data_IF_903546628897
#
_entry.id   IF_903546628897
#
_cell.length_a   1.000
_cell.length_b   1.000
_cell.length_c   1.000
_cell.angle_alpha   90.00
_cell.angle_beta   90.00
_cell.angle_gamma   90.00
#
_symmetry.space_group_name_H-M   'P 1'
#
loop_
_entity.id
_entity.type
_entity.pdbx_description
1 polymer ?
#
# COMPACT_ATOMS: atom_id res chain seq x y z
N UNK A 1 5.97 -1.86 9.52
CA UNK A 1 5.66 -1.03 10.77
C UNK A 1 7.36 -0.40 10.90
N UNK A 2 6.91 1.04 10.62
CA UNK A 2 8.15 1.76 11.11
C UNK A 2 7.91 2.13 12.73
N UNK A 3 9.19 1.63 13.51
CA UNK A 3 8.92 2.26 14.85
C UNK A 3 9.83 3.50 14.89
N UNK A 4 9.73 5.18 14.93
CA UNK A 4 10.28 5.53 15.02
C UNK A 4 10.37 5.90 16.95
N UNK A 5 11.62 5.65 17.50
CA UNK A 5 11.71 5.85 18.56
C UNK A 5 11.96 7.74 18.92
N UNK A 6 10.85 8.54 19.64
CA UNK A 6 11.04 9.73 19.57
C UNK A 6 11.65 10.13 21.20
N UNK A 7 12.96 10.34 21.04
CA UNK A 7 13.62 11.34 22.22
C UNK A 7 12.89 12.65 22.03
N UNK A 8 12.57 12.95 23.22
CA UNK A 8 11.90 14.44 24.01
C UNK A 8 13.19 14.69 23.53
N UNK A 9 13.09 16.30 23.19
CA UNK A 9 14.27 16.76 22.69
C UNK A 9 13.53 18.48 23.66
N UNK A 10 14.92 19.10 24.85
CA UNK A 10 14.56 19.96 25.63
C UNK A 10 13.91 21.35 24.82
N UNK A 11 12.94 21.76 25.00
CA UNK A 11 12.52 23.32 24.47
C UNK A 11 13.56 24.36 25.06
N UNK A 12 14.80 24.43 23.50
CA UNK A 12 15.26 25.73 23.90
C UNK A 12 16.43 26.28 22.40
N UNK A 13 16.42 25.35 21.82
CA UNK A 13 17.73 25.76 20.83
C UNK A 13 16.93 25.77 19.26
N UNK A 14 17.34 27.12 18.91
CA UNK A 14 17.33 27.78 17.53
C UNK A 14 17.94 26.55 16.85
N UNK A 15 16.77 25.69 15.67
CA UNK A 15 17.22 24.85 14.93
C UNK A 15 18.39 26.04 13.75
N UNK A 16 19.55 25.24 13.47
CA UNK A 16 20.42 25.05 12.59
C UNK A 16 19.99 25.19 11.21
N UNK A 17 20.04 26.25 10.36
CA UNK A 17 19.24 25.98 9.42
C UNK A 17 20.31 24.70 7.68
N UNK A 18 21.90 24.74 8.41
CA UNK A 18 22.33 23.71 8.21
C UNK A 18 22.56 22.23 8.32
N UNK A 19 21.73 22.03 9.42
CA UNK A 19 21.33 20.43 9.31
C UNK A 19 20.61 19.76 8.88
N UNK A 20 20.62 19.24 8.35
CA UNK A 20 19.90 18.78 6.78
C UNK A 20 20.05 16.70 7.92
N UNK A 21 18.49 16.73 8.92
CA UNK A 21 18.11 15.70 9.50
C UNK A 21 18.29 14.42 8.34
N UNK A 22 19.67 13.83 8.41
CA UNK A 22 19.37 12.10 8.17
C UNK A 22 18.43 11.27 8.65
N UNK A 23 17.26 11.02 7.97
CA UNK A 23 16.20 10.17 8.07
C UNK A 23 16.87 8.89 8.10
N UNK A 24 16.83 8.07 9.21
CA UNK A 24 17.49 7.04 9.41
C UNK A 24 16.07 5.80 9.10
N UNK A 25 15.76 5.34 8.25
CA UNK A 25 15.28 4.07 8.21
C UNK A 25 15.64 3.06 8.84
N UNK A 26 15.18 2.56 10.06
CA UNK A 26 15.94 1.63 10.95
C UNK A 26 14.98 0.20 9.68
N UNK A 27 16.18 -1.09 9.20
CA UNK A 27 15.83 -1.61 8.94
C UNK A 27 14.57 -2.96 9.18
N UNK A 28 13.66 -3.64 8.34
CA UNK A 28 12.84 -4.07 8.98
C UNK A 28 13.34 -5.32 10.00
N UNK A 29 13.11 -5.51 11.22
CA UNK A 29 13.15 -6.42 12.04
C UNK A 29 12.08 -6.79 13.01
N UNK A 30 11.49 -7.92 12.34
CA UNK A 30 10.28 -8.75 13.23
C UNK A 30 10.39 -9.30 14.22
N UNK A 31 11.57 -9.57 14.97
CA UNK A 31 11.91 -10.10 16.36
C UNK A 31 11.16 -11.71 16.56
N UNK A 32 11.05 -12.10 15.24
CA UNK A 32 10.68 -13.52 14.90
C UNK A 32 11.37 -14.63 15.11
N UNK A 33 11.39 -15.50 16.34
CA UNK A 33 12.51 -16.80 16.35
C UNK A 33 12.86 -17.71 15.21
N UNK A 34 11.63 -18.21 14.54
CA UNK A 34 11.36 -18.66 13.66
C UNK A 34 12.38 -17.85 11.90
N UNK A 35 12.46 -16.66 11.82
CA UNK A 35 13.29 -16.38 10.57
C UNK A 35 14.92 -16.56 10.72
N UNK A 36 14.89 -16.58 12.48
CA UNK A 36 16.54 -16.51 12.52
C UNK A 36 16.52 -18.01 12.64
N UNK A 37 15.92 -18.99 12.44
CA UNK A 37 15.79 -20.54 11.77
C UNK A 37 16.32 -20.99 10.90
N UNK A 38 15.32 -19.73 9.68
CA UNK A 38 15.50 -19.91 8.46
C UNK A 38 16.62 -19.40 7.86
N UNK A 39 17.32 -18.17 8.76
CA UNK A 39 18.36 -17.16 8.39
C UNK A 39 19.78 -18.65 8.66
N UNK A 40 19.77 -19.11 9.47
CA UNK A 40 20.41 -20.68 9.89
C UNK A 40 20.20 -21.67 9.38
N UNK A 41 19.40 -22.63 8.70
CA UNK A 41 18.83 -23.39 8.11
C UNK A 41 19.94 -23.12 6.36
N UNK A 42 20.14 -22.00 5.80
CA UNK A 42 21.04 -21.36 4.59
C UNK A 42 20.11 -22.15 3.30
N UNK A 43 20.88 -23.43 2.77
CA UNK A 43 20.44 -24.12 1.70
C UNK A 43 19.30 -24.85 2.11
N UNK A 44 18.77 -25.36 3.32
CA UNK A 44 17.95 -25.79 3.45
C UNK A 44 17.02 -25.17 4.17
N UNK A 45 16.62 -23.95 4.18
CA UNK A 45 15.66 -22.75 3.93
C UNK A 45 13.94 -23.65 4.07
N UNK A 46 13.69 -23.82 2.99
CA UNK A 46 12.45 -25.38 2.43
C UNK A 46 11.95 -25.95 3.62
N UNK A 47 13.02 -27.06 4.02
CA UNK A 47 12.92 -27.72 5.05
C UNK A 47 12.19 -26.90 6.29
N UNK A 48 13.43 -26.14 6.70
CA UNK A 48 12.60 -25.08 7.76
C UNK A 48 11.16 -24.61 7.96
N UNK A 49 10.73 -24.10 6.52
CA UNK A 49 9.90 -23.49 6.21
C UNK A 49 8.80 -24.55 6.55
N UNK A 50 9.08 -25.28 6.05
CA UNK A 50 7.80 -26.50 6.08
C UNK A 50 7.66 -27.36 7.50
N UNK A 51 8.71 -27.11 8.15
CA UNK A 51 8.95 -27.26 9.96
C UNK A 51 7.98 -26.04 10.95
N UNK A 52 8.17 -24.98 10.37
CA UNK A 52 7.87 -23.68 11.36
C UNK A 52 6.19 -23.63 10.56
N UNK A 53 5.76 -24.39 9.03
CA UNK A 53 4.20 -23.79 9.14
C UNK A 53 3.50 -24.85 9.91
N UNK A 54 3.70 -26.02 9.99
CA UNK A 54 2.97 -27.14 10.83
C UNK A 54 2.66 -26.65 12.57
N UNK A 55 3.07 -25.77 13.07
CA UNK A 55 2.78 -24.63 14.25
C UNK A 55 2.35 -23.30 13.71
N UNK A 56 3.21 -22.85 12.59
CA UNK A 56 2.63 -20.68 12.54
C UNK A 56 1.52 -21.04 11.17
N UNK A 57 1.91 -22.23 10.38
CA UNK A 57 1.09 -21.58 9.47
C UNK A 57 -0.47 -20.82 9.46
N UNK A 58 -1.37 -21.53 10.10
CA UNK A 58 -2.63 -20.96 10.30
C UNK A 58 -2.40 -19.67 10.93
N UNK A 59 -1.64 -19.16 10.91
CA UNK A 59 -1.55 -17.24 11.11
C UNK A 59 -1.02 -16.54 10.08
N UNK A 60 -1.91 -15.86 9.53
CA UNK A 60 -1.51 -14.57 8.51
C UNK A 60 -0.18 -14.20 8.30
N UNK A 61 0.34 -13.39 9.59
CA UNK A 61 1.41 -12.93 10.13
C UNK A 61 2.81 -13.33 9.55
N UNK A 62 2.24 -15.09 9.78
CA UNK A 62 3.48 -16.29 9.56
C UNK A 62 4.09 -15.66 8.06
N UNK A 63 2.83 -15.63 7.27
CA UNK A 63 2.72 -15.74 5.65
C UNK A 63 3.45 -14.68 5.30
N UNK A 64 3.08 -13.34 5.85
CA UNK A 64 3.81 -11.81 5.29
C UNK A 64 5.17 -12.10 5.80
N UNK A 65 5.71 -12.12 7.00
CA UNK A 65 6.97 -12.62 7.23
C UNK A 65 7.54 -13.16 6.45
N UNK A 66 7.27 -14.44 5.85
CA UNK A 66 8.12 -15.30 5.30
C UNK A 66 8.49 -15.00 3.67
N UNK A 67 7.16 -14.20 3.16
CA UNK A 67 6.88 -13.51 2.12
C UNK A 67 7.92 -12.45 1.90
N UNK A 68 8.25 -11.68 3.26
CA UNK A 68 8.78 -10.30 3.03
C UNK A 68 10.34 -10.84 3.40
N UNK A 69 10.86 -12.28 3.88
CA UNK A 69 11.74 -12.34 3.95
C UNK A 69 12.84 -13.01 2.98
N UNK A 70 11.57 -14.02 1.74
CA UNK A 70 11.90 -14.12 0.16
C UNK A 70 12.28 -12.87 -0.61
N UNK A 71 11.16 -12.06 -0.16
CA UNK A 71 11.42 -10.65 -1.16
C UNK A 71 12.59 -10.16 -0.49
N UNK A 72 13.14 -9.86 0.40
CA UNK A 72 14.88 -9.32 0.89
C UNK A 72 15.88 -9.93 0.15
N UNK A 73 15.43 -11.37 0.16
CA UNK A 73 16.22 -12.46 -0.31
C UNK A 73 16.80 -12.64 -1.74
N UNK A 74 15.84 -11.69 -2.80
CA UNK A 74 15.48 -11.89 -3.92
C UNK A 74 14.92 -12.41 -4.93
N UNK A 75 14.36 -13.78 -4.09
CA UNK A 75 13.42 -14.85 -4.23
C UNK A 75 11.81 -13.97 -4.59
N UNK A 76 11.90 -13.75 -5.50
CA UNK A 76 10.53 -12.76 -6.42
C UNK A 76 9.22 -13.88 -6.24
N UNK A 77 9.33 -15.16 -6.55
CA UNK A 77 8.50 -15.84 -7.02
C UNK A 77 8.20 -16.53 -6.00
N UNK A 78 8.93 -16.89 -4.99
CA UNK A 78 8.59 -17.42 -3.45
C UNK A 78 8.40 -16.34 -3.14
N UNK A 79 8.36 -14.85 -2.57
CA UNK A 79 7.52 -14.56 -1.81
C UNK A 79 6.19 -14.19 -2.08
N UNK A 80 6.17 -14.21 -3.56
CA UNK A 80 4.55 -14.28 -4.54
C UNK A 80 3.54 -15.18 -3.77
N UNK A 81 4.54 -16.61 -3.89
CA UNK A 81 3.96 -17.90 -3.36
C UNK A 81 3.35 -17.84 -1.82
N UNK A 82 4.34 -17.14 -1.16
CA UNK A 82 4.05 -17.09 0.52
C UNK A 82 3.32 -16.11 0.87
N UNK A 83 2.91 -14.77 0.05
CA UNK A 83 2.27 -14.24 0.24
C UNK A 83 0.53 -14.31 -0.02
N UNK A 84 0.97 -14.88 -0.79
CA UNK A 84 -0.76 -15.58 -1.65
C UNK A 84 -1.54 -16.93 -0.08
N UNK A 85 -0.38 -17.63 0.30
CA UNK A 85 -0.25 -18.56 1.14
C UNK A 85 -1.49 -17.72 2.64
N UNK A 86 -1.27 -16.54 2.67
CA UNK A 86 -2.02 -16.30 3.67
C UNK A 86 -3.75 -16.18 3.23
N UNK A 87 -3.90 -16.47 2.36
CA UNK A 87 -5.21 -16.44 1.50
C UNK A 87 -5.69 -17.58 1.90
N UNK A 88 -5.41 -18.50 2.38
CA UNK A 88 -6.33 -19.57 2.76
C UNK A 88 -5.85 -19.98 4.12
N UNK A 89 -5.18 -18.89 4.68
CA UNK A 89 -5.63 -18.97 6.31
C UNK A 89 -7.21 -18.75 6.34
N UNK A 90 -7.84 -19.77 7.82
CA UNK A 90 -9.33 -19.91 8.11
C UNK A 90 -9.29 -18.56 8.13
N UNK A 91 -8.42 -17.89 9.34
CA UNK A 91 -8.74 -16.52 9.85
C UNK A 91 -8.55 -15.54 9.11
N UNK A 92 -8.63 -15.64 8.04
CA UNK A 92 -8.62 -14.24 7.05
C UNK A 92 -9.48 -13.48 7.21
N UNK A 93 -9.39 -11.65 7.17
CA UNK A 93 -10.47 -11.05 7.81
C UNK A 93 -9.88 -10.04 6.20
N UNK A 94 -10.47 -9.02 6.19
CA UNK A 94 -10.17 -7.73 5.53
C UNK A 94 -9.55 -7.15 5.46
N UNK A 95 -8.66 -6.94 6.35
CA UNK A 95 -7.53 -6.73 6.68
C UNK A 95 -6.28 -7.73 6.07
N UNK A 96 -6.92 -8.86 6.29
CA UNK A 96 -5.26 -9.82 6.11
C UNK A 96 -5.39 -9.46 3.98
N UNK A 97 -6.87 -9.43 3.28
CA UNK A 97 -6.77 -8.94 2.06
C UNK A 97 -6.40 -8.14 1.62
N UNK A 98 -6.28 -6.73 2.60
CA UNK A 98 -5.60 -5.82 1.81
C UNK A 98 -4.10 -5.73 2.09
N UNK A 99 -3.59 -6.45 3.55
CA UNK A 99 -1.99 -6.67 2.84
C UNK A 99 -1.32 -7.38 1.88
N UNK A 100 -2.55 -8.36 1.64
CA UNK A 100 -1.65 -9.25 0.62
C UNK A 100 -1.87 -8.60 -0.96
N UNK A 101 -3.10 -7.76 -0.56
CA UNK A 101 -2.98 -6.88 -2.16
C UNK A 101 -1.82 -5.75 -2.13
N UNK A 102 -1.42 -5.39 -1.27
CA UNK A 102 -0.62 -4.36 -1.09
C UNK A 102 0.74 -4.85 -1.35
N UNK A 103 1.37 -5.67 -0.65
CA UNK A 103 2.31 -6.57 -1.19
C UNK A 103 2.38 -7.25 -2.63
N UNK A 104 1.55 -8.14 -3.06
CA UNK A 104 1.24 -7.96 -4.33
C UNK A 104 1.13 -6.89 -5.30
N UNK A 105 0.97 -5.47 -5.15
CA UNK A 105 1.45 -4.39 -5.80
C UNK A 105 2.69 -4.19 -5.79
N UNK A 106 3.35 -4.07 -4.48
CA UNK A 106 4.85 -4.39 -4.38
C UNK A 106 5.91 -5.39 -4.99
N UNK A 107 5.30 -6.39 -5.29
CA UNK A 107 6.23 -7.33 -6.04
C UNK A 107 5.30 -7.35 -7.92
N UNK A 108 4.76 -6.24 -8.13
CA UNK A 108 4.61 -6.36 -9.66
C UNK A 108 3.37 -7.18 -10.25
N UNK A 109 2.55 -7.72 -9.17
CA UNK A 109 1.72 -8.81 -9.90
C UNK A 109 0.68 -7.65 -9.14
N UNK A 110 0.11 -6.53 -10.31
CA UNK A 110 -0.91 -6.00 -10.75
C UNK A 110 -2.55 -6.41 -10.71
N UNK A 111 -2.28 -7.33 -11.53
CA UNK A 111 -3.84 -7.71 -11.58
C UNK A 111 -4.04 -8.91 -10.88
N UNK A 112 -3.66 -9.43 -9.70
CA UNK A 112 -4.13 -10.64 -8.63
C UNK A 112 -4.26 -9.45 -7.93
N UNK A 113 -3.29 -8.32 -7.82
CA UNK A 113 -3.73 -7.59 -6.47
C UNK A 113 -4.98 -6.80 -7.04
N UNK A 114 -5.35 -6.40 -7.82
CA UNK A 114 -7.02 -5.69 -8.51
C UNK A 114 -7.84 -6.63 -8.08
N UNK A 115 -7.36 -7.70 -8.48
CA UNK A 115 -8.70 -8.92 -8.33
C UNK A 115 -9.21 -8.70 -6.56
N UNK A 116 -7.90 -8.81 -5.95
CA UNK A 116 -8.32 -8.85 -4.38
C UNK A 116 -8.84 -7.37 -4.09
N UNK A 117 -8.70 -6.53 -4.50
CA UNK A 117 -8.83 -5.22 -3.77
C UNK A 117 -10.56 -4.68 -4.26
N UNK A 118 -10.90 -5.46 -5.53
CA UNK A 118 -12.24 -5.44 -6.22
C UNK A 118 -12.87 -6.07 -5.18
N UNK A 119 -12.18 -7.27 -5.03
CA UNK A 119 -13.35 -8.35 -3.47
C UNK A 119 -13.60 -7.29 -2.48
N UNK A 120 -12.53 -6.56 -2.02
CA UNK A 120 -12.49 -6.02 -0.46
C UNK A 120 -13.33 -4.61 -0.40
N UNK A 121 -13.49 -4.07 -2.15
CA UNK A 121 -14.53 -3.17 -2.56
C UNK A 121 -15.72 -3.74 -1.92
N UNK A 122 -16.37 -4.65 -2.43
CA UNK A 122 -17.70 -5.43 -2.56
C UNK A 122 -18.05 -5.51 -1.21
N UNK A 123 -17.35 -5.88 -0.01
CA UNK A 123 -17.35 -6.35 0.88
C UNK A 123 -17.23 -4.59 2.41
N UNK A 124 -16.53 -3.90 1.30
CA UNK A 124 -16.52 -2.58 1.76
C UNK A 124 -17.01 -1.42 1.29
N UNK A 125 -18.57 -1.33 0.91
CA UNK A 125 -19.48 -0.33 -0.03
C UNK A 125 -19.32 0.70 -0.08
N UNK A 126 -19.13 1.25 1.71
CA UNK A 126 -19.69 2.52 1.98
C UNK A 126 -17.98 3.29 3.04
N UNK A 127 -16.95 2.83 2.24
CA UNK A 127 -15.99 2.98 2.82
C UNK A 127 -15.00 3.88 1.73
N UNK A 128 -14.70 4.85 1.84
CA UNK A 128 -13.75 5.10 0.47
C UNK A 128 -11.98 4.79 0.43
N UNK A 129 -11.99 4.63 1.69
CA UNK A 129 -10.20 3.52 1.49
C UNK A 129 -10.22 2.60 0.40
N UNK A 130 -11.03 1.76 0.57
CA UNK A 130 -11.00 0.67 -0.52
C UNK A 130 -10.87 0.66 -2.05
N UNK A 131 -11.77 1.88 -2.39
CA UNK A 131 -11.72 2.86 -3.24
C UNK A 131 -10.68 3.47 -4.27
N UNK A 132 -10.05 3.92 -3.23
CA UNK A 132 -8.76 4.71 -3.34
C UNK A 132 -7.71 3.70 -3.58
N UNK A 133 -7.68 2.60 -2.53
CA UNK A 133 -6.57 1.56 -2.70
C UNK A 133 -6.44 0.97 -4.26
N UNK A 134 -7.95 0.60 -5.02
CA UNK A 134 -7.75 0.56 -5.76
C UNK A 134 -7.84 0.87 -7.14
N UNK A 135 -8.32 1.98 -7.03
CA UNK A 135 -7.97 3.64 -8.12
C UNK A 135 -5.84 3.29 -8.45
N UNK A 136 -5.46 3.21 -7.14
CA UNK A 136 -3.66 3.47 -7.18
C UNK A 136 -3.47 2.38 -7.58
N UNK A 137 -4.04 0.94 -7.19
CA UNK A 137 -3.80 -0.22 -8.19
C UNK A 137 -3.99 -0.04 -9.46
N UNK A 138 -4.49 0.37 -9.86
CA UNK A 138 -5.31 0.52 -11.87
C UNK A 138 -4.26 1.56 -11.90
N UNK A 139 -4.09 2.87 -11.36
CA UNK A 139 -2.59 3.85 -11.90
C UNK A 139 -1.50 3.17 -12.30
N UNK A 140 -0.85 2.45 -11.36
CA UNK A 140 0.11 1.68 -11.18
C UNK A 140 0.47 0.52 -12.56
N UNK A 141 -0.82 0.02 -13.04
CA UNK A 141 -0.88 -1.00 -13.75
C UNK A 141 -0.96 -0.35 -14.79
N UNK A 142 -1.56 0.84 -15.00
CA UNK A 142 -1.41 1.66 -16.49
C UNK A 142 0.04 2.27 -17.25
N UNK A 143 0.77 2.29 -15.68
CA UNK A 143 1.95 2.67 -16.50
C UNK A 143 2.66 1.41 -17.20
N UNK A 144 2.21 -0.09 -17.04
CA UNK A 144 3.10 -1.04 -17.64
C UNK A 144 2.14 -1.58 -18.85
N UNK A 145 1.22 -0.67 -19.13
CA UNK A 145 0.12 -1.27 -19.96
C UNK A 145 0.54 -1.59 -21.43
N UNK A 146 -0.20 -2.55 -21.77
CA UNK A 146 0.78 -3.38 -23.18
C UNK A 146 0.73 -1.67 -24.31
N UNK A 147 -1.50 -1.74 -24.66
CA UNK A 147 -1.28 -0.72 -25.15
C UNK A 147 -1.76 0.90 -24.77
N UNK A 148 -2.33 2.19 -25.35
CA UNK A 148 -2.69 2.95 -24.56
C UNK A 148 -4.58 2.82 -24.05
N UNK A 149 -5.11 1.91 -25.43
CA UNK A 149 -6.25 1.89 -24.24
C UNK A 149 -6.76 0.97 -23.39
N UNK A 150 -5.64 -0.06 -22.96
CA UNK A 150 -5.19 -0.20 -21.31
C UNK A 150 -5.37 0.45 -20.80
N UNK A 151 -4.12 1.30 -20.94
CA UNK A 151 -3.93 2.45 -19.72
C UNK A 151 -5.16 3.49 -20.04
N UNK A 152 -5.87 3.78 -21.22
CA UNK A 152 -6.43 4.93 -20.68
C UNK A 152 -8.01 4.10 -20.31
N UNK A 153 -8.46 2.83 -20.45
CA UNK A 153 -9.70 2.32 -19.36
C UNK A 153 -9.02 2.41 -18.20
N UNK A 154 -8.16 1.68 -17.61
CA UNK A 154 -7.52 2.00 -16.35
C UNK A 154 -7.25 2.78 -15.82
N UNK A 155 -7.02 4.12 -16.48
CA UNK A 155 -6.49 5.57 -15.49
C UNK A 155 -8.21 6.08 -15.51
N UNK A 156 -9.06 6.11 -16.61
CA UNK A 156 -10.62 6.31 -16.31
C UNK A 156 -11.07 5.64 -15.53
N UNK A 157 -11.00 4.16 -15.15
CA UNK A 157 -11.99 3.43 -14.27
C UNK A 157 -11.48 4.36 -12.38
N UNK A 158 -9.95 4.45 -12.46
CA UNK A 158 -9.36 5.04 -11.27
C UNK A 158 -9.97 6.58 -10.96
N UNK A 159 -10.05 7.29 -12.21
CA UNK A 159 -10.71 8.63 -12.04
C UNK A 159 -11.93 8.54 -11.39
N UNK A 160 -12.93 7.27 -12.27
CA UNK A 160 -14.06 7.41 -11.59
C UNK A 160 -14.12 6.73 -10.02
N UNK A 161 -13.54 5.96 -9.47
CA UNK A 161 -13.22 5.95 -8.07
C UNK A 161 -12.67 6.48 -7.42
N UNK A 162 -11.77 7.45 -7.94
CA UNK A 162 -11.23 8.61 -6.95
C UNK A 162 -12.10 9.90 -6.43
N UNK A 163 -13.19 9.64 -7.68
CA UNK A 163 -13.99 10.99 -7.79
C UNK A 163 -15.05 10.25 -6.48
N UNK A 164 -15.09 8.97 -6.69
CA UNK A 164 -16.44 8.26 -5.87
C UNK A 164 -15.90 8.78 -4.57
N UNK A 165 -14.72 8.38 -3.92
CA UNK A 165 -13.89 8.47 -3.14
C UNK A 165 -13.99 9.84 -1.94
N UNK A 166 -13.89 10.84 -2.85
CA UNK A 166 -13.72 12.42 -2.44
C UNK A 166 -15.15 12.48 -2.18
N UNK A 167 -16.51 11.81 -3.00
CA UNK A 167 -16.98 12.33 -2.51
C UNK A 167 -18.18 11.78 -1.62
N UNK A 168 -17.78 10.48 -1.03
CA UNK A 168 -18.16 10.13 -0.30
C UNK A 168 -18.26 10.26 1.13
N UNK A 169 -19.75 10.47 2.03
CA UNK A 169 -19.50 11.23 3.46
C UNK A 169 -18.94 9.97 4.09
N UNK A 170 -17.58 9.97 4.85
CA UNK A 170 -17.39 9.21 5.97
C UNK A 170 -17.25 9.71 7.12
N UNK A 171 -16.83 8.95 8.49
CA UNK A 171 -16.68 9.15 9.71
C UNK A 171 -15.34 9.69 10.03
N UNK A 172 -15.60 10.67 11.21
CA UNK A 172 -14.41 11.07 12.03
C UNK A 172 -13.31 9.92 11.51
N UNK A 173 -12.74 9.03 11.44
CA UNK A 173 -11.96 8.36 11.38
C UNK A 173 -11.00 8.40 10.15
N UNK A 174 -12.07 8.36 8.88
CA UNK A 174 -11.49 9.18 7.50
C UNK A 174 -11.62 10.14 6.65
N UNK A 175 -11.51 11.36 7.90
CA UNK A 175 -11.10 12.49 7.50
C UNK A 175 -9.73 12.82 6.56
N UNK A 176 -10.15 13.73 5.41
CA UNK A 176 -9.04 14.18 4.64
C UNK A 176 -8.42 12.87 3.63
N UNK A 177 -9.69 12.41 3.19
CA UNK A 177 -9.47 10.97 2.07
C UNK A 177 -10.10 11.70 0.76
N UNK A 178 -11.00 12.44 1.55
CA UNK A 178 -11.74 13.30 0.40
C UNK A 178 -10.36 14.37 -0.40
N UNK A 179 -9.94 14.73 0.37
CA UNK A 179 -8.87 15.68 0.09
C UNK A 179 -7.59 15.23 -1.14
N UNK A 180 -7.57 13.84 -0.22
CA UNK A 180 -5.98 12.89 -0.93
C UNK A 180 -6.51 12.64 -2.26
N UNK A 181 -8.08 12.07 -2.43
CA UNK A 181 -8.55 11.08 -3.21
C UNK A 181 -8.56 12.37 -4.45
N UNK A 182 -9.02 13.50 -4.14
CA UNK A 182 -9.42 14.65 -5.54
C UNK A 182 -7.53 15.14 -5.82
N UNK A 183 -6.78 15.00 -5.38
CA UNK A 183 -6.01 15.22 -5.30
C UNK A 183 -4.77 14.39 -6.31
N UNK A 184 -5.36 12.83 -6.26
CA UNK A 184 -4.93 12.05 -6.77
C UNK A 184 -5.85 11.51 -8.17
N UNK A 185 -7.13 12.46 -8.49
CA UNK A 185 -8.07 11.87 -9.34
C UNK A 185 -7.43 12.85 -10.15
N UNK A 186 -7.51 13.90 -9.85
CA UNK A 186 -6.65 15.37 -10.47
C UNK A 186 -5.09 14.78 -11.27
N UNK A 187 -4.29 14.32 -10.79
CA UNK A 187 -3.10 13.58 -11.24
C UNK A 187 -3.06 12.55 -12.12
N UNK A 188 -4.11 11.33 -12.13
CA UNK A 188 -5.03 10.34 -12.97
C UNK A 188 -5.45 11.10 -14.04
N UNK A 189 -5.74 12.36 -13.93
CA UNK A 189 -6.64 13.47 -15.44
C UNK A 189 -5.62 13.52 -16.46
N UNK A 190 -5.10 14.42 -15.45
CA UNK A 190 -3.82 14.89 -16.12
C UNK A 190 -3.28 13.66 -17.23
N UNK A 191 -2.54 12.51 -16.55
CA UNK A 191 -1.89 11.73 -16.98
C UNK A 191 -3.15 10.59 -18.39
N UNK A 192 -3.94 10.43 -17.71
CA UNK A 192 -4.95 10.30 -18.88
C UNK A 192 -5.22 11.48 -20.17
N UNK A 193 -5.10 12.66 -20.47
CA UNK A 193 -4.93 13.36 -21.31
C UNK A 193 -3.99 13.52 -21.80
N UNK A 194 -2.56 13.58 -21.10
CA UNK A 194 -1.72 13.13 -21.63
C UNK A 194 -1.36 12.05 -22.66
N UNK A 195 -1.97 11.14 -22.74
CA UNK A 195 -2.13 10.06 -23.76
C UNK A 195 -3.45 10.02 -24.13
N UNK A 196 -4.00 11.30 -24.89
CA UNK A 196 -4.99 11.78 -25.50
C UNK A 196 -6.46 10.29 -25.30
N UNK A 197 -6.70 10.80 -24.00
CA UNK A 197 -7.93 10.46 -23.35
C UNK A 197 -8.85 11.61 -22.53
N UNK A 198 -10.12 11.40 -21.99
CA UNK A 198 -10.68 11.82 -21.48
C UNK A 198 -11.60 11.60 -20.20
N UNK A 199 -12.28 12.08 -19.37
CA UNK A 199 -13.16 11.90 -18.12
C UNK A 199 -14.14 12.79 -17.65
N UNK A 200 -15.10 12.64 -17.55
CA UNK A 200 -15.86 13.37 -16.86
C UNK A 200 -16.48 13.16 -16.02
N UNK A 201 -15.94 12.46 -14.87
CA UNK A 201 -15.84 12.19 -13.69
C UNK A 201 -16.12 13.43 -12.40
N UNK A 202 -14.60 13.65 -12.54
CA UNK A 202 -14.43 15.37 -11.79
C UNK A 202 -15.62 16.10 -12.41
N UNK A 203 -16.32 17.05 -11.13
CA UNK A 203 -16.82 18.26 -11.64
C UNK A 203 -16.25 19.09 -12.16
N UNK A 204 -15.98 20.05 -13.22
CA UNK A 204 -15.23 21.11 -13.53
C UNK A 204 -14.63 21.78 -12.85
N UNK A 205 -15.39 22.44 -11.75
CA UNK A 205 -15.19 23.25 -10.58
C UNK A 205 -14.01 22.91 -9.40
N UNK A 206 -14.00 21.25 -9.87
CA UNK A 206 -12.91 20.29 -8.97
C UNK A 206 -11.78 20.05 -9.61
N UNK A 207 -11.76 20.40 -10.86
CA UNK A 207 -10.30 20.00 -11.58
C UNK A 207 -8.94 21.33 -11.57
N UNK A 208 -8.18 20.94 -10.81
CA UNK A 208 -7.30 21.66 -10.40
C UNK A 208 -5.83 21.06 -10.33
N UNK A 209 -5.02 20.97 -11.19
CA UNK A 209 -4.19 20.48 -11.20
C UNK A 209 -3.11 21.49 -10.32
N UNK A 210 -2.56 20.49 -9.44
CA UNK A 210 -1.81 21.89 -8.54
C UNK A 210 -0.39 21.00 -8.39
N UNK A 211 0.34 21.84 -9.16
CA UNK A 211 1.35 21.35 -9.61
C UNK A 211 2.81 22.06 -8.51
N UNK A 212 3.32 20.49 -7.63
CA UNK A 212 3.65 20.63 -7.06
C UNK A 212 5.04 19.29 -7.02
N UNK A 213 6.52 19.90 -6.72
CA UNK A 213 7.44 18.80 -7.33
C UNK A 213 7.36 17.46 -6.46
N UNK A 214 7.15 17.86 -4.94
CA UNK A 214 6.60 16.88 -4.05
C UNK A 214 5.52 16.81 -3.24
N UNK A 215 4.85 15.69 -3.05
CA UNK A 215 3.43 15.46 -2.25
C UNK A 215 4.28 14.35 -1.47
N UNK A 216 3.99 14.39 -0.62
CA UNK A 216 3.82 13.09 1.12
C UNK A 216 2.62 13.07 1.50
N UNK A 217 1.95 11.90 1.49
CA UNK A 217 1.30 11.84 1.97
C UNK A 217 1.40 10.09 3.48
N UNK A 218 0.87 10.47 4.25
CA UNK A 218 1.10 9.76 5.39
C UNK A 218 -0.31 8.79 5.92
N UNK A 219 -0.03 7.92 6.03
CA UNK A 219 -1.88 6.61 6.67
C UNK A 219 -1.04 6.14 7.85
N UNK A 220 -2.09 6.16 8.52
CA UNK A 220 -1.93 4.92 9.55
C UNK A 220 -3.37 4.52 9.89
N UNK A 221 -2.92 3.47 10.69
CA UNK A 221 -4.73 2.71 10.97
C UNK A 221 -4.58 2.36 12.82
N UNK A 222 -3.69 3.13 13.41
CA UNK A 222 -4.32 3.26 14.33
C UNK A 222 -4.43 4.30 15.13
N UNK A 223 -5.82 4.05 15.90
CA UNK A 223 -6.35 5.57 16.35
C UNK A 223 -5.95 6.44 17.35
N UNK A 224 -4.51 6.04 17.70
CA UNK A 224 -3.57 6.34 18.83
C UNK A 224 -2.53 6.86 18.88
N UNK A 225 -2.47 7.00 17.35
CA UNK A 225 -0.78 7.19 16.81
C UNK A 225 -0.61 8.50 16.45
N UNK A 226 0.12 9.39 16.73
CA UNK A 226 0.28 10.96 16.00
C UNK A 226 1.72 10.55 15.57
N UNK A 227 1.69 11.46 13.84
CA UNK A 227 2.54 10.79 13.21
C UNK A 227 2.93 12.40 13.12
N UNK A 228 4.95 12.69 12.82
CA UNK A 228 4.56 14.29 12.40
C UNK A 228 5.66 14.14 11.27
N UNK A 229 5.54 15.05 10.44
CA UNK A 229 6.55 15.56 9.31
C UNK A 229 6.98 16.89 9.78
N UNK A 230 8.53 16.54 9.63
CA UNK A 230 8.95 17.62 10.31
C UNK A 230 9.87 18.25 9.06
#
# INVERSE_FOLDING_TARGET
IVVAESSVADEGEAADPGRAGKIEVADWNADRPYLDRLDKAGADYEAAIDKEMKEQGLIPLFWFDIAEWHWRAGRKEEARRAIEAALDVPTRDNQTLAIVAARLLRYGSHDRAIWLLERLMERETDRPQPMRTLAIALIERAKFAATPDIAKADLGRAIDLLAKAATTVTDVSARGIETVALMEANAALAKLKAIGGSSSALDPRLVALLDTDVRVFMEWNTPRTDLYLW
#
